data_IF_128285513003
#
_entry.id   IF_128285513003
#
_cell.length_a   1.000
_cell.length_b   1.000
_cell.length_c   1.000
_cell.angle_alpha   90.00
_cell.angle_beta   90.00
_cell.angle_gamma   90.00
#
_symmetry.space_group_name_H-M   'P 1'
#
loop_
_entity.id
_entity.type
_entity.pdbx_description
1 polymer ?
#
# COMPACT_ATOMS: atom_id res chain seq x y z
N UNK A 1 63.40 17.93 -32.22
CA UNK A 1 64.70 17.50 -32.46
C UNK A 1 65.19 18.64 -31.04
N UNK A 2 65.33 18.04 -29.87
CA UNK A 2 66.52 18.23 -28.94
C UNK A 2 66.93 17.27 -27.96
N UNK A 3 68.63 17.28 -27.66
CA UNK A 3 68.92 16.22 -27.58
C UNK A 3 68.87 15.61 -26.35
N UNK A 4 69.48 14.62 -25.85
CA UNK A 4 69.67 13.61 -25.15
C UNK A 4 70.09 14.20 -23.26
N UNK A 5 69.54 13.91 -22.14
CA UNK A 5 70.28 13.83 -20.89
C UNK A 5 70.11 13.04 -20.71
N UNK A 6 71.10 11.57 -20.89
CA UNK A 6 71.16 10.64 -20.11
C UNK A 6 71.41 10.52 -18.55
N UNK A 7 70.61 10.18 -17.45
CA UNK A 7 70.97 10.15 -15.92
C UNK A 7 71.00 8.86 -15.55
N UNK A 8 72.42 7.83 -15.54
CA UNK A 8 72.11 7.13 -15.17
C UNK A 8 72.15 6.98 -13.72
N UNK A 9 70.98 6.62 -12.87
CA UNK A 9 71.01 6.34 -11.68
C UNK A 9 71.25 5.13 -11.43
N UNK A 10 72.24 4.44 -11.07
CA UNK A 10 72.51 2.72 -10.15
C UNK A 10 71.80 2.84 -8.62
N UNK A 11 71.31 2.69 -8.18
CA UNK A 11 70.89 2.75 -6.84
C UNK A 11 71.25 0.87 -6.67
N UNK A 12 72.00 0.71 -5.87
CA UNK A 12 72.18 -0.56 -5.32
C UNK A 12 71.15 -1.11 -4.42
N UNK A 13 70.26 -1.82 -3.88
CA UNK A 13 70.06 -3.15 -2.81
C UNK A 13 68.95 -2.27 -2.68
N UNK A 14 67.21 -2.64 -2.84
CA UNK A 14 65.99 -2.42 -1.81
C UNK A 14 65.79 -4.23 -1.48
N UNK A 15 65.64 -4.60 -0.83
CA UNK A 15 65.68 -5.84 0.22
C UNK A 15 63.93 -6.16 -0.60
N UNK A 16 63.67 -6.63 -1.28
CA UNK A 16 62.06 -7.47 -1.54
C UNK A 16 61.55 -7.61 -0.33
N UNK A 17 60.88 -6.78 0.11
CA UNK A 17 59.67 -7.65 1.33
C UNK A 17 58.59 -7.84 0.66
N UNK A 18 58.33 -9.58 0.44
CA UNK A 18 57.27 -9.63 0.57
C UNK A 18 56.28 -9.87 1.40
N UNK A 19 55.38 -8.26 1.61
CA UNK A 19 54.34 -7.94 1.85
C UNK A 19 52.85 -9.31 2.14
N UNK A 20 53.09 -10.13 2.35
CA UNK A 20 52.27 -11.19 2.35
C UNK A 20 50.80 -10.34 2.48
N UNK A 21 50.52 -10.12 1.66
CA UNK A 21 48.92 -9.53 1.56
C UNK A 21 47.88 -10.72 2.03
N UNK A 22 47.45 -10.74 3.52
CA UNK A 22 46.75 -11.79 4.09
C UNK A 22 45.09 -11.28 2.90
N UNK A 23 45.10 -11.99 2.90
CA UNK A 23 43.64 -11.76 1.74
C UNK A 23 42.41 -12.09 2.45
N UNK A 24 42.06 -11.03 3.42
CA UNK A 24 40.82 -11.28 4.29
C UNK A 24 39.52 -11.13 3.13
N UNK A 25 39.32 -12.04 3.08
CA UNK A 25 37.87 -12.41 2.26
C UNK A 25 36.90 -11.55 2.91
N UNK A 26 36.18 -10.96 2.78
CA UNK A 26 35.12 -10.16 2.71
C UNK A 26 34.25 -11.57 2.42
N UNK A 27 34.00 -11.89 3.67
CA UNK A 27 32.14 -12.59 3.04
C UNK A 27 31.20 -11.60 3.13
N UNK A 28 30.95 -11.56 1.62
CA UNK A 28 29.71 -10.76 1.43
C UNK A 28 28.39 -11.90 1.59
N UNK A 29 27.98 -11.57 2.62
CA UNK A 29 26.95 -11.65 2.77
C UNK A 29 25.45 -11.39 1.78
N UNK A 30 25.16 -12.30 0.84
CA UNK A 30 24.18 -12.37 0.01
C UNK A 30 22.66 -11.83 0.70
N UNK A 31 22.12 -10.67 0.42
CA UNK A 31 20.89 -10.36 0.79
C UNK A 31 20.18 -11.87 0.33
N UNK A 32 18.77 -12.49 0.80
CA UNK A 32 18.15 -13.51 0.49
C UNK A 32 16.85 -12.64 -0.81
N UNK A 33 16.87 -13.53 -1.53
CA UNK A 33 15.67 -13.25 -2.93
C UNK A 33 14.52 -12.92 -2.30
N UNK A 34 13.56 -11.96 -2.69
CA UNK A 34 12.68 -11.47 -2.47
C UNK A 34 11.72 -12.79 -2.38
N UNK A 35 11.75 -13.55 -3.31
CA UNK A 35 11.07 -15.07 -2.90
C UNK A 35 11.64 -16.16 -1.97
N UNK A 36 12.86 -16.16 -1.66
CA UNK A 36 13.29 -16.76 -0.51
C UNK A 36 12.48 -16.57 0.79
N UNK A 37 12.90 -14.57 0.80
CA UNK A 37 11.47 -14.08 1.80
C UNK A 37 10.32 -14.92 2.02
N UNK A 38 9.80 -14.47 1.29
CA UNK A 38 8.31 -14.82 0.79
C UNK A 38 8.09 -16.24 1.42
N UNK A 39 9.13 -17.25 1.11
CA UNK A 39 8.64 -19.10 1.04
C UNK A 39 9.47 -18.34 2.74
N UNK A 40 10.33 -17.96 3.03
CA UNK A 40 10.23 -18.34 4.75
C UNK A 40 9.45 -17.64 5.62
N UNK A 41 8.68 -16.33 5.14
CA UNK A 41 7.78 -16.11 5.71
C UNK A 41 6.53 -16.60 6.12
N UNK A 42 6.06 -17.40 4.71
CA UNK A 42 5.28 -18.60 4.47
C UNK A 42 5.51 -19.55 5.45
N UNK A 43 6.44 -19.72 5.65
CA UNK A 43 7.28 -21.50 6.17
C UNK A 43 6.50 -20.75 7.93
N UNK A 44 7.42 -19.81 8.54
CA UNK A 44 7.90 -19.28 9.76
C UNK A 44 6.39 -18.57 10.15
N UNK A 45 5.81 -18.23 9.68
CA UNK A 45 4.80 -16.97 10.48
C UNK A 45 3.21 -17.02 9.82
N UNK A 46 2.94 -17.33 8.22
CA UNK A 46 1.92 -17.54 8.00
C UNK A 46 1.26 -18.81 8.10
N UNK A 47 1.66 -19.92 7.93
CA UNK A 47 1.68 -21.48 8.62
C UNK A 47 1.43 -21.73 9.84
N UNK A 48 1.90 -21.10 11.05
CA UNK A 48 1.31 -20.83 11.89
C UNK A 48 0.00 -20.27 12.64
N UNK A 49 -0.03 -19.16 12.01
CA UNK A 49 -1.24 -18.14 12.11
C UNK A 49 -2.41 -18.60 11.54
N UNK A 50 -2.45 -19.45 10.41
CA UNK A 50 -3.37 -20.13 9.85
C UNK A 50 -3.72 -21.90 11.03
N UNK A 51 -2.90 -22.29 11.62
CA UNK A 51 -2.94 -23.16 12.26
C UNK A 51 -3.65 -22.76 13.61
N UNK A 52 -3.24 -21.27 14.04
CA UNK A 52 -3.90 -20.97 15.31
C UNK A 52 -5.16 -20.22 15.10
N UNK A 53 -5.08 -19.43 14.19
CA UNK A 53 -6.11 -18.01 14.25
C UNK A 53 -7.57 -19.09 13.03
N UNK A 54 -7.72 -20.07 12.63
CA UNK A 54 -8.20 -20.09 11.53
C UNK A 54 -8.37 -21.68 11.20
N UNK A 55 -7.45 -22.43 11.33
CA UNK A 55 -8.09 -23.97 11.24
C UNK A 55 -8.94 -24.67 12.28
N UNK A 56 -9.08 -23.96 13.12
CA UNK A 56 -10.08 -24.84 14.43
C UNK A 56 -11.90 -24.74 13.79
N UNK A 57 -11.62 -23.39 13.07
CA UNK A 57 -13.18 -23.44 12.44
C UNK A 57 -13.57 -22.95 10.52
N UNK A 58 -12.39 -23.26 10.09
CA UNK A 58 -12.11 -23.85 8.93
C UNK A 58 -11.43 -24.81 8.23
N UNK A 59 -11.34 -25.94 9.36
CA UNK A 59 -10.49 -27.25 9.02
C UNK A 59 -11.37 -28.40 8.64
N UNK A 60 -10.40 -29.23 9.07
CA UNK A 60 -11.20 -30.91 8.39
C UNK A 60 -12.67 -31.29 9.57
N UNK A 61 -12.34 -30.46 10.89
CA UNK A 61 -13.40 -30.91 11.35
C UNK A 61 -14.70 -29.79 11.32
N UNK A 62 -14.46 -28.79 11.29
CA UNK A 62 -15.57 -27.42 10.83
C UNK A 62 -14.89 -26.73 9.56
N UNK A 63 -15.72 -26.71 9.14
CA UNK A 63 -15.69 -25.78 7.86
C UNK A 63 -16.89 -24.92 7.38
N UNK A 64 -16.59 -23.77 8.71
CA UNK A 64 -17.65 -22.64 8.50
C UNK A 64 -17.53 -21.70 7.26
N UNK A 65 -18.17 -21.61 6.28
CA UNK A 65 -18.30 -21.03 5.24
C UNK A 65 -18.28 -21.72 4.18
N UNK A 66 -18.34 -22.79 4.18
CA UNK A 66 -17.59 -23.36 2.84
C UNK A 66 -16.18 -23.57 2.97
N UNK A 67 -15.45 -23.11 3.24
CA UNK A 67 -14.02 -22.62 3.14
C UNK A 67 -12.91 -23.71 3.58
N UNK A 68 -12.39 -24.72 3.23
CA UNK A 68 -11.18 -25.04 3.66
C UNK A 68 -9.66 -24.70 3.82
N UNK A 69 -9.06 -23.99 5.07
CA UNK A 69 -7.64 -23.54 5.26
C UNK A 69 -7.00 -24.47 5.42
N UNK A 70 -6.95 -25.74 5.72
CA UNK A 70 -6.04 -26.63 5.69
C UNK A 70 -5.73 -27.23 5.03
N UNK A 71 -6.13 -27.35 3.76
CA UNK A 71 -5.77 -27.14 2.16
C UNK A 71 -5.78 -26.42 1.15
N UNK A 72 -5.49 -25.05 1.91
CA UNK A 72 -4.78 -23.50 0.98
C UNK A 72 -3.30 -23.59 1.20
N UNK A 73 -3.04 -23.78 0.47
CA UNK A 73 -1.59 -24.17 -0.49
C UNK A 73 -1.34 -22.71 -0.85
N UNK A 74 0.09 -21.91 -0.61
CA UNK A 74 0.74 -20.75 -0.99
C UNK A 74 1.11 -20.67 -2.13
N UNK A 75 0.42 -21.36 -3.28
CA UNK A 75 0.68 -21.14 -4.83
C UNK A 75 -1.01 -20.33 -5.23
N UNK A 76 -0.46 -18.99 -5.32
CA UNK A 76 -1.15 -18.22 -6.24
C UNK A 76 -1.09 -18.17 -7.31
N UNK A 77 -0.90 -19.49 -8.12
CA UNK A 77 -1.47 -19.35 -9.68
C UNK A 77 -2.45 -19.98 -9.89
N UNK A 78 -2.81 -20.64 -8.69
CA UNK A 78 -4.35 -21.38 -9.18
C UNK A 78 -5.38 -20.65 -8.54
N UNK A 79 -6.26 -20.81 -9.24
CA UNK A 79 -7.24 -19.62 -8.88
C UNK A 79 -8.45 -19.82 -7.98
N UNK A 80 -8.42 -20.68 -7.66
CA UNK A 80 -9.04 -21.03 -6.34
C UNK A 80 -8.24 -21.04 -5.36
N UNK A 81 -6.33 -21.08 -5.30
CA UNK A 81 -6.66 -20.37 -4.33
C UNK A 81 -5.93 -18.94 -4.20
N UNK A 82 -6.32 -18.14 -5.08
CA UNK A 82 -5.85 -17.17 -5.67
C UNK A 82 -7.60 -16.47 -4.78
N UNK A 83 -8.29 -16.78 -5.01
CA UNK A 83 -9.76 -16.40 -4.75
C UNK A 83 -9.48 -16.75 -3.26
N UNK A 84 -9.43 -17.84 -2.53
CA UNK A 84 -9.36 -17.81 -1.21
C UNK A 84 -8.41 -17.20 -0.74
N UNK A 85 -7.53 -16.75 -1.03
CA UNK A 85 -6.56 -16.10 -0.11
C UNK A 85 -7.09 -14.57 0.13
N UNK A 86 -7.63 -13.91 -1.24
CA UNK A 86 -8.49 -12.46 -1.11
C UNK A 86 -9.22 -12.94 0.08
N UNK A 87 -10.10 -13.86 0.13
CA UNK A 87 -11.00 -14.18 1.24
C UNK A 87 -10.39 -13.60 1.99
N UNK A 88 -9.51 -14.67 2.57
CA UNK A 88 -8.74 -14.39 4.02
C UNK A 88 -8.36 -13.02 4.27
N UNK A 89 -7.90 -12.47 3.30
CA UNK A 89 -7.29 -11.06 3.22
C UNK A 89 -8.57 -9.91 3.49
N UNK A 90 -9.65 -10.10 2.70
CA UNK A 90 -10.32 -9.62 3.02
C UNK A 90 -10.79 -9.38 4.46
N UNK A 91 -11.68 -10.55 4.94
CA UNK A 91 -12.25 -10.94 6.04
C UNK A 91 -10.85 -10.45 7.24
N UNK A 92 -9.65 -10.73 7.17
CA UNK A 92 -8.88 -10.49 8.49
C UNK A 92 -9.08 -8.82 8.48
N UNK A 93 -8.97 -8.70 7.22
CA UNK A 93 -8.36 -6.63 7.41
C UNK A 93 -9.73 -5.95 7.85
N UNK A 94 -11.35 -6.69 7.47
CA UNK A 94 -12.07 -6.64 7.95
C UNK A 94 -12.40 -6.50 9.48
N UNK A 95 -11.81 -7.21 10.14
CA UNK A 95 -11.41 -7.70 11.37
C UNK A 95 -13.11 -8.70 11.52
N UNK A 96 -13.02 -8.78 11.17
CA UNK A 96 -14.66 -10.32 11.07
C UNK A 96 -14.33 -11.28 11.77
N UNK A 97 -12.59 -11.93 11.16
CA UNK A 97 -11.84 -12.79 11.53
C UNK A 97 -10.56 -12.59 12.36
N UNK A 98 -10.28 -13.02 13.14
CA UNK A 98 -10.81 -14.37 14.46
C UNK A 98 -12.25 -13.06 15.21
N UNK A 99 -13.58 -14.36 15.12
CA UNK A 99 -14.39 -13.72 16.15
C UNK A 99 -14.15 -13.03 17.54
N UNK A 100 -14.74 -12.13 17.90
CA UNK A 100 -14.44 -11.75 19.22
C UNK A 100 -13.96 -12.82 20.02
N UNK A 101 -15.16 -13.96 19.98
CA UNK A 101 -15.03 -15.21 21.05
C UNK A 101 -13.38 -15.92 21.19
N UNK A 102 -13.02 -15.49 19.87
CA UNK A 102 -11.36 -16.20 19.54
C UNK A 102 -10.69 -15.46 20.08
N UNK A 103 -9.68 -16.38 20.40
CA UNK A 103 -8.16 -15.21 20.40
C UNK A 103 -7.45 -14.71 19.02
N UNK A 104 -7.02 -13.48 18.91
CA UNK A 104 -6.96 -12.57 18.62
C UNK A 104 -4.93 -12.13 17.89
N UNK A 105 -4.57 -12.14 17.03
CA UNK A 105 -3.18 -11.99 16.80
C UNK A 105 -2.59 -10.81 17.43
N UNK A 106 -1.40 -10.81 17.22
CA UNK A 106 -0.98 -9.30 17.63
C UNK A 106 -0.33 -8.39 16.45
N UNK A 107 -0.70 -6.93 16.71
CA UNK A 107 -1.31 -5.97 15.68
C UNK A 107 0.48 -6.55 14.54
N UNK A 108 1.34 -6.85 15.18
CA UNK A 108 2.60 -7.12 14.75
C UNK A 108 2.55 -8.41 14.06
N UNK A 109 2.20 -9.28 13.97
CA UNK A 109 1.54 -10.81 13.99
C UNK A 109 1.30 -10.34 12.28
N UNK A 110 -0.52 -9.88 13.01
CA UNK A 110 -1.26 -9.31 11.46
C UNK A 110 -0.64 -8.60 10.22
N UNK A 111 0.00 -7.47 10.67
CA UNK A 111 0.96 -6.84 9.42
C UNK A 111 1.73 -7.66 9.30
N UNK A 112 2.26 -8.44 9.63
CA UNK A 112 3.70 -9.54 8.74
C UNK A 112 2.38 -10.47 7.68
N UNK A 113 1.69 -11.13 7.90
CA UNK A 113 0.81 -12.16 7.38
C UNK A 113 0.44 -11.02 6.05
N UNK A 114 -0.37 -9.90 6.43
CA UNK A 114 -0.94 -8.99 5.21
C UNK A 114 -0.16 -8.86 4.72
N UNK A 115 0.89 -7.85 5.07
CA UNK A 115 2.12 -7.47 3.83
C UNK A 115 2.17 -8.91 3.00
N UNK A 116 2.59 -10.25 3.37
CA UNK A 116 2.54 -11.42 2.80
C UNK A 116 1.43 -12.13 1.92
N UNK A 117 0.43 -11.58 1.64
CA UNK A 117 -0.48 -11.69 1.74
C UNK A 117 -0.82 -10.83 0.33
N UNK A 118 -0.81 -9.39 0.49
CA UNK A 118 -0.77 -8.68 0.00
C UNK A 118 0.62 -8.56 -1.79
N UNK A 119 1.43 -8.91 -0.81
CA UNK A 119 2.64 -8.98 -1.89
C UNK A 119 2.28 -10.75 -2.92
N UNK A 120 2.21 -11.83 -2.66
CA UNK A 120 1.68 -12.77 -3.16
C UNK A 120 0.61 -12.68 -3.86
N UNK A 121 -0.01 -11.98 -3.77
CA UNK A 121 -1.62 -11.45 -4.84
C UNK A 121 -1.53 -10.47 -5.94
N UNK A 122 -0.23 -9.74 -5.14
CA UNK A 122 0.08 -8.45 -6.67
C UNK A 122 1.29 -9.59 -7.34
N UNK A 123 1.95 -9.80 -7.02
CA UNK A 123 2.70 -11.06 -8.00
C UNK A 123 1.92 -12.42 -9.07
N UNK A 124 0.87 -12.78 -8.47
CA UNK A 124 0.28 -13.77 -9.02
C UNK A 124 -0.59 -12.55 -10.17
N UNK A 125 -1.19 -11.61 -9.51
CA UNK A 125 -1.91 -11.03 -10.94
C UNK A 125 -1.11 -10.11 -11.83
N UNK A 126 -0.20 -9.92 -11.32
CA UNK A 126 1.04 -9.77 -12.54
C UNK A 126 1.59 -10.37 -13.79
N UNK A 127 1.51 -11.72 -12.84
CA UNK A 127 1.94 -13.07 -13.64
C UNK A 127 0.70 -13.64 -14.65
N UNK A 128 -0.38 -13.68 -13.99
CA UNK A 128 -1.92 -13.66 -15.20
C UNK A 128 -1.76 -12.43 -16.39
N UNK A 129 -0.68 -11.91 -16.40
CA UNK A 129 -1.29 -10.25 -17.37
C UNK A 129 -2.46 -9.34 -17.06
N UNK A 130 -2.87 -9.73 -15.98
CA UNK A 130 -3.74 -8.71 -14.90
C UNK A 130 -2.47 -7.50 -14.74
N UNK A 131 -2.87 -6.63 -15.94
CA UNK A 131 -2.39 -4.93 -15.15
C UNK A 131 -2.73 -4.60 -14.02
N UNK A 132 -1.91 -4.79 -12.76
CA UNK A 132 -2.31 -3.65 -11.88
C UNK A 132 -3.59 -2.48 -12.53
N UNK A 133 -4.70 -2.56 -12.13
CA UNK A 133 -5.86 -1.70 -12.77
C UNK A 133 -4.89 -0.49 -12.89
N UNK A 134 -4.43 0.31 -14.02
CA UNK A 134 -4.17 1.53 -14.36
C UNK A 134 -5.10 2.01 -13.15
N UNK A 135 -4.36 3.06 -12.44
CA UNK A 135 -5.11 4.03 -11.37
C UNK A 135 -5.68 4.30 -12.04
N UNK A 136 -7.05 5.19 -12.86
CA UNK A 136 -7.72 5.84 -13.49
C UNK A 136 -7.84 7.10 -12.75
N UNK A 137 -7.50 8.04 -12.94
CA UNK A 137 -8.08 9.74 -12.38
C UNK A 137 -9.56 9.78 -13.32
N UNK A 138 -10.51 10.44 -12.66
CA UNK A 138 -11.30 10.78 -14.23
C UNK A 138 -11.18 11.79 -14.83
N UNK A 139 -11.14 11.29 -15.99
CA UNK A 139 -10.85 12.97 -16.79
C UNK A 139 -11.92 14.20 -16.17
N UNK A 140 -11.77 15.42 -17.06
CA UNK A 140 -12.23 16.40 -16.82
C UNK A 140 -13.93 16.64 -17.54
N UNK A 141 -14.90 15.52 -18.20
CA UNK A 141 -15.66 15.78 -18.32
C UNK A 141 -16.27 14.59 -17.42
N UNK A 142 -16.11 13.90 -16.97
CA UNK A 142 -16.16 12.72 -16.12
C UNK A 142 -15.99 13.59 -14.36
N UNK A 143 -15.33 14.44 -14.42
CA UNK A 143 -15.19 15.49 -13.06
C UNK A 143 -16.64 16.14 -12.83
N UNK A 144 -16.68 16.94 -14.00
CA UNK A 144 -17.82 17.78 -14.67
C UNK A 144 -18.91 17.34 -14.27
N UNK A 145 -19.20 16.41 -14.90
CA UNK A 145 -20.52 15.38 -14.74
C UNK A 145 -20.76 15.34 -13.44
N UNK A 146 -19.53 14.04 -12.75
CA UNK A 146 -19.90 13.85 -11.39
C UNK A 146 -20.25 15.22 -10.35
N UNK A 147 -19.67 16.25 -10.56
CA UNK A 147 -19.95 17.60 -9.62
C UNK A 147 -21.13 18.34 -10.08
N UNK A 148 -21.27 18.17 -11.37
CA UNK A 148 -22.71 18.49 -11.57
C UNK A 148 -24.15 17.79 -11.09
N UNK A 149 -23.90 16.60 -11.19
CA UNK A 149 -25.09 15.17 -11.06
C UNK A 149 -25.11 15.48 -9.64
N UNK A 150 -23.91 15.06 -8.75
CA UNK A 150 -23.99 15.29 -7.18
C UNK A 150 -24.55 16.74 -6.45
N UNK A 151 -24.38 17.62 -7.20
CA UNK A 151 -24.64 18.91 -6.56
C UNK A 151 -25.56 20.12 -7.90
N UNK A 152 -26.49 19.59 -8.62
CA UNK A 152 -27.60 19.68 -9.62
C UNK A 152 -28.36 20.98 -9.20
N UNK A 153 -28.54 20.57 -8.53
CA UNK A 153 -29.51 21.94 -7.62
C UNK A 153 -28.96 23.42 -7.14
N UNK A 154 -27.55 23.83 -7.37
CA UNK A 154 -26.83 24.57 -6.69
C UNK A 154 -26.54 25.77 -7.94
N UNK A 155 -26.50 25.40 -9.15
CA UNK A 155 -26.35 26.45 -10.24
C UNK A 155 -25.09 26.78 -10.22
N UNK A 156 -23.62 26.42 -9.87
CA UNK A 156 -22.58 26.79 -10.14
C UNK A 156 -21.79 25.77 -10.98
N UNK A 157 -20.14 26.08 -11.42
CA UNK A 157 -20.03 25.24 -12.52
C UNK A 157 -18.46 25.18 -11.48
N UNK A 158 -18.40 24.12 -10.87
CA UNK A 158 -16.54 24.69 -10.04
C UNK A 158 -15.20 23.61 -11.71
N UNK A 159 -15.81 23.66 -12.23
CA UNK A 159 -14.97 23.07 -13.36
C UNK A 159 -14.72 23.71 -14.53
N UNK A 160 -15.40 24.61 -14.69
CA UNK A 160 -15.66 25.90 -15.82
C UNK A 160 -14.20 26.25 -16.09
N UNK A 161 -12.76 25.94 -15.05
CA UNK A 161 -11.46 26.53 -15.30
C UNK A 161 -10.54 25.65 -16.31
N UNK A 162 -11.06 24.35 -16.16
CA UNK A 162 -10.78 22.97 -16.89
C UNK A 162 -9.70 23.12 -17.70
N UNK A 163 -8.39 22.87 -17.78
CA UNK A 163 -8.12 22.84 -19.71
C UNK A 163 -8.41 20.99 -19.63
N UNK A 164 -8.76 20.75 -21.12
CA UNK A 164 -8.97 19.46 -21.22
C UNK A 164 -8.13 18.45 -20.61
N UNK A 165 -8.29 17.60 -21.02
CA UNK A 165 -7.04 16.58 -20.61
C UNK A 165 -6.68 15.90 -22.03
N UNK A 166 -5.05 16.18 -22.15
CA UNK A 166 -4.15 15.94 -23.70
C UNK A 166 -4.04 14.44 -23.80
N UNK A 167 -4.58 13.70 -23.71
CA UNK A 167 -4.56 11.86 -24.04
C UNK A 167 -4.36 11.67 -25.39
N UNK A 168 -3.36 11.09 -25.87
CA UNK A 168 -2.54 11.26 -26.87
C UNK A 168 -3.51 10.11 -27.73
N UNK A 169 -5.06 9.89 -27.74
CA UNK A 169 -5.80 8.55 -28.24
C UNK A 169 -7.45 9.21 -28.93
N UNK A 170 -8.32 9.08 -29.62
CA UNK A 170 -9.31 9.32 -29.99
C UNK A 170 -10.26 9.14 -29.15
N UNK A 171 -10.55 8.92 -27.55
CA UNK A 171 -11.26 8.69 -26.73
C UNK A 171 -10.03 9.17 -25.52
N UNK A 172 -10.94 10.11 -24.48
CA UNK A 172 -10.66 10.89 -23.81
C UNK A 172 -10.80 9.76 -21.89
N UNK A 173 -11.17 8.24 -22.52
CA UNK A 173 -11.50 7.90 -21.19
C UNK A 173 -10.41 6.94 -20.74
N UNK A 174 -8.91 6.77 -21.55
CA UNK A 174 -8.37 5.88 -21.40
C UNK A 174 -6.87 6.12 -20.53
N UNK A 175 -7.40 4.99 -19.60
CA UNK A 175 -6.53 5.24 -17.90
C UNK A 175 -4.55 5.25 -18.42
N UNK A 176 -4.81 4.48 -19.19
CA UNK A 176 -3.25 5.07 -19.70
C UNK A 176 -2.27 5.83 -20.56
N UNK A 177 -3.26 7.07 -21.85
CA UNK A 177 -3.11 8.20 -21.59
C UNK A 177 -3.31 9.17 -20.82
N UNK A 178 -3.70 8.74 -19.57
CA UNK A 178 -3.98 10.09 -18.39
C UNK A 178 -2.89 10.43 -17.39
N UNK A 179 -2.58 11.24 -18.02
CA UNK A 179 -1.63 11.89 -17.12
C UNK A 179 -1.96 12.90 -16.31
N UNK A 180 -1.43 12.66 -14.92
CA UNK A 180 -2.15 13.63 -13.79
C UNK A 180 -0.77 14.75 -13.86
N UNK A 181 -0.77 15.75 -14.07
CA UNK A 181 0.14 17.46 -13.83
C UNK A 181 0.00 17.40 -12.60
N UNK A 182 0.61 18.28 -12.37
CA UNK A 182 0.72 19.38 -10.79
C UNK A 182 -0.01 20.43 -11.29
N UNK A 183 -0.59 20.74 -12.48
CA UNK A 183 -1.59 21.78 -13.06
C UNK A 183 -2.95 21.34 -12.61
N UNK A 184 -3.27 20.33 -13.36
CA UNK A 184 -4.70 19.64 -13.09
C UNK A 184 -4.96 19.25 -11.57
N UNK A 185 -3.85 18.65 -10.82
CA UNK A 185 -4.10 18.24 -9.39
C UNK A 185 -4.27 19.61 -8.60
N UNK A 186 -3.63 20.96 -9.07
CA UNK A 186 -5.10 21.88 -8.60
C UNK A 186 -5.72 22.94 -9.21
N UNK A 187 -6.58 22.53 -10.33
CA UNK A 187 -7.80 22.20 -11.03
C UNK A 187 -8.54 21.67 -10.28
N UNK A 188 -8.35 20.48 -10.04
CA UNK A 188 -9.44 19.76 -8.67
C UNK A 188 -9.24 19.98 -7.37
N UNK A 189 -8.24 20.55 -6.99
CA UNK A 189 -8.10 20.89 -5.34
C UNK A 189 -9.21 22.00 -5.33
N UNK A 190 -9.14 22.82 -6.20
CA UNK A 190 -9.70 24.19 -6.18
C UNK A 190 -11.26 24.18 -6.55
N UNK A 191 -11.83 23.60 -7.88
CA UNK A 191 -12.99 22.70 -7.95
C UNK A 191 -13.41 21.95 -6.69
N UNK A 192 -12.88 21.48 -5.63
CA UNK A 192 -13.54 20.61 -5.10
C UNK A 192 -13.49 21.76 -3.75
N UNK A 193 -12.95 22.37 -3.16
CA UNK A 193 -13.00 23.26 -2.17
C UNK A 193 -13.70 24.78 -2.99
N UNK A 194 -14.01 25.14 -3.78
CA UNK A 194 -15.64 25.81 -4.19
C UNK A 194 -16.55 24.83 -3.85
N UNK A 195 -16.62 23.58 -4.54
CA UNK A 195 -17.71 22.64 -4.35
C UNK A 195 -18.05 22.96 -2.74
N UNK A 196 -17.40 22.65 -1.31
CA UNK A 196 -17.07 22.62 -0.34
C UNK A 196 -17.70 23.85 0.13
N UNK A 197 -17.39 25.41 0.02
CA UNK A 197 -17.78 26.44 -0.24
C UNK A 197 -19.15 26.23 -0.61
N UNK A 198 -19.86 26.08 -1.01
CA UNK A 198 -21.02 26.51 -1.83
C UNK A 198 -21.67 25.58 -1.56
N UNK A 199 -21.70 24.14 -1.17
CA UNK A 199 -22.44 23.13 -0.30
C UNK A 199 -22.70 22.83 0.91
N UNK A 200 -21.45 23.41 1.77
CA UNK A 200 -21.50 23.49 3.10
C UNK A 200 -22.00 24.60 3.80
N UNK A 201 -23.04 24.78 3.87
CA UNK A 201 -23.43 25.78 5.01
C UNK A 201 -23.22 25.59 6.08
N UNK A 202 -22.08 25.71 6.94
CA UNK A 202 -21.78 25.79 8.04
C UNK A 202 -22.50 26.68 9.31
N UNK A 203 -23.46 27.12 8.56
CA UNK A 203 -24.01 28.14 9.82
C UNK A 203 -22.70 29.75 10.27
N UNK A 204 -21.83 29.29 10.09
CA UNK A 204 -20.35 29.78 10.57
C UNK A 204 -19.56 29.11 10.69
N UNK A 205 -18.80 29.28 11.13
CA UNK A 205 -17.32 28.77 11.23
C UNK A 205 -16.86 28.25 12.53
N UNK A 206 -17.01 26.98 12.55
CA UNK A 206 -17.11 26.00 13.57
C UNK A 206 -16.14 26.67 14.61
N UNK A 207 -16.46 26.52 16.06
CA UNK A 207 -15.79 26.61 16.74
C UNK A 207 -14.78 25.58 16.90
N UNK A 208 -13.16 26.04 16.95
CA UNK A 208 -12.27 25.06 16.57
C UNK A 208 -11.88 24.27 18.66
N UNK A 209 -12.67 23.30 18.99
CA UNK A 209 -12.68 22.09 19.62
C UNK A 209 -11.37 21.32 19.73
N UNK A 210 -10.43 22.19 20.48
CA UNK A 210 -8.79 21.62 20.12
C UNK A 210 -9.17 20.14 21.64
N UNK A 211 -9.13 19.08 20.80
CA UNK A 211 -9.32 17.76 21.84
C UNK A 211 -7.60 17.10 21.47
N UNK A 212 -7.02 17.29 22.62
CA UNK A 212 -5.60 16.53 22.47
C UNK A 212 -5.82 15.64 23.41
N UNK A 213 -4.97 14.15 22.62
CA UNK A 213 -5.01 13.10 22.92
C UNK A 213 -3.66 12.57 23.00
N UNK A 214 -2.80 12.36 24.55
CA UNK A 214 -1.99 11.84 24.27
C UNK A 214 -1.54 10.33 23.67
N UNK A 215 -0.29 10.45 23.11
CA UNK A 215 -0.20 9.35 22.06
C UNK A 215 0.28 8.02 22.67
N UNK A 216 -0.27 7.66 23.78
CA UNK A 216 -0.19 6.80 24.69
C UNK A 216 -2.20 5.87 24.47
N UNK A 217 -2.87 6.69 24.20
CA UNK A 217 -4.29 6.16 23.51
C UNK A 217 -4.70 6.09 22.21
N UNK A 218 -3.61 6.45 21.64
CA UNK A 218 -3.66 6.16 19.92
C UNK A 218 -3.36 4.94 19.75
N UNK A 219 -4.17 3.79 20.61
CA UNK A 219 -4.04 2.54 20.01
C UNK A 219 -5.35 2.59 18.71
N UNK A 220 -4.87 0.89 17.99
CA UNK A 220 -5.27 1.10 16.92
C UNK A 220 -6.30 1.62 16.18
N UNK A 221 -6.98 2.11 15.05
CA UNK A 221 -8.36 2.93 14.85
C UNK A 221 -9.29 2.58 14.94
N UNK A 222 -9.58 1.68 15.05
CA UNK A 222 -10.84 0.51 15.58
C UNK A 222 -11.10 0.50 17.19
N UNK A 223 -10.27 0.49 17.37
CA UNK A 223 -9.83 0.14 19.46
C UNK A 223 -10.28 1.39 19.93
N UNK A 224 -9.31 2.63 19.26
CA UNK A 224 -9.85 4.16 19.46
C UNK A 224 -11.15 4.63 18.92
N UNK A 225 -11.77 4.66 17.97
CA UNK A 225 -12.87 4.64 17.27
C UNK A 225 -13.69 4.45 17.95
N UNK A 226 -13.86 3.01 18.91
CA UNK A 226 -14.88 2.41 19.35
C UNK A 226 -15.28 2.66 20.98
N UNK A 227 -13.84 3.20 21.42
CA UNK A 227 -13.92 3.93 22.55
C UNK A 227 -14.11 5.49 22.91
N UNK A 228 -14.11 6.06 21.60
CA UNK A 228 -14.17 7.41 21.58
C UNK A 228 -15.24 7.97 20.47
N UNK A 229 -16.41 7.25 19.82
CA UNK A 229 -17.20 7.62 18.95
C UNK A 229 -18.33 8.30 19.58
N UNK A 230 -18.89 8.08 20.73
CA UNK A 230 -19.43 8.53 21.51
C UNK A 230 -19.11 10.25 21.78
N UNK A 231 -18.07 10.55 22.26
CA UNK A 231 -17.43 11.77 22.15
C UNK A 231 -17.36 12.92 21.55
N UNK A 232 -17.34 12.04 19.76
CA UNK A 232 -17.19 12.64 18.40
C UNK A 232 -18.64 12.87 18.22
N UNK A 233 -19.52 12.34 18.29
CA UNK A 233 -20.86 12.09 18.13
C UNK A 233 -21.43 13.56 19.05
N UNK A 234 -20.89 13.37 20.37
CA UNK A 234 -22.10 14.33 21.17
C UNK A 234 -21.28 15.66 21.25
N UNK A 235 -20.70 16.09 20.35
CA UNK A 235 -19.91 17.32 19.09
C UNK A 235 -21.21 17.65 18.65
N UNK A 236 -22.63 18.29 19.59
CA UNK A 236 -23.25 18.81 18.72
C UNK A 236 -23.10 20.57 18.06
N UNK A 237 -22.76 20.08 16.85
CA UNK A 237 -22.75 21.17 15.87
C UNK A 237 -24.20 22.39 16.31
N UNK A 238 -23.98 23.10 17.17
CA UNK A 238 -25.00 24.56 17.34
C UNK A 238 -24.27 25.26 16.22
#
# INVERSE_FOLDING_TARGET
MIHFCFYRFFVPGIPVFVVSLALTTFAAESEPSLRQKQRHIAASVVAPFLKEYCIECHGPKKSKGDIRLDELRSDFSNGINFQNWESVMDTINGGDMPPEDEEQPSIETFAVVSDWILVELREARRQAGGSSGVIRHLNNNEYRNTIRDLFSGMGFDASSSFLDDSGGGSFDNNGGDLFMSSYSLQEYLSAGKLTAERVIDLGGKPEKTLQAWPGKDLVSTKVFAKKNWQKVADCEIH
#
